data_IF_957174089888
#
_entry.id   IF_957174089888
#
_cell.length_a   1.000
_cell.length_b   1.000
_cell.length_c   1.000
_cell.angle_alpha   90.00
_cell.angle_beta   90.00
_cell.angle_gamma   90.00
#
_symmetry.space_group_name_H-M   'P 1'
#
loop_
_entity.id
_entity.type
_entity.pdbx_description
1 polymer ?
#
# COMPACT_ATOMS: atom_id res chain seq x y z
N UNK A 1 -26.27 -17.47 47.72
CA UNK A 1 -26.37 -17.33 46.80
C UNK A 1 -24.66 -16.65 46.24
N UNK A 2 -23.64 -16.51 45.33
CA UNK A 2 -22.40 -16.77 45.19
C UNK A 2 -22.09 -14.99 45.03
N UNK A 3 -20.54 -14.53 45.95
CA UNK A 3 -20.33 -12.89 46.07
C UNK A 3 -20.27 -12.72 44.91
N UNK A 4 -20.72 -11.66 44.07
CA UNK A 4 -20.47 -10.54 43.51
C UNK A 4 -18.88 -10.48 42.57
N UNK A 5 -17.95 -10.78 43.54
CA UNK A 5 -16.27 -10.47 43.44
C UNK A 5 -16.11 -12.15 43.05
N UNK A 6 -16.71 -13.16 43.22
CA UNK A 6 -16.60 -14.63 43.30
C UNK A 6 -16.95 -14.80 41.34
N UNK A 7 -18.39 -14.24 41.29
CA UNK A 7 -18.89 -14.38 39.95
C UNK A 7 -17.82 -13.42 39.01
N UNK A 8 -17.49 -12.36 39.02
CA UNK A 8 -16.36 -11.53 37.97
C UNK A 8 -14.99 -12.38 38.17
N UNK A 9 -14.55 -12.67 39.11
CA UNK A 9 -13.44 -13.54 39.09
C UNK A 9 -13.64 -15.00 38.04
N UNK A 10 -14.96 -15.67 38.72
CA UNK A 10 -15.00 -17.09 37.37
C UNK A 10 -15.40 -16.55 36.44
N UNK A 11 -16.33 -15.04 35.69
CA UNK A 11 -16.42 -14.78 34.44
C UNK A 11 -14.89 -14.33 33.98
N UNK A 12 -13.87 -13.35 34.62
CA UNK A 12 -12.75 -13.34 33.94
C UNK A 12 -12.08 -14.44 33.38
N UNK A 13 -11.45 -15.65 34.45
CA UNK A 13 -11.10 -17.06 34.11
C UNK A 13 -11.84 -17.53 33.32
N UNK A 14 -13.26 -17.88 33.13
CA UNK A 14 -13.56 -18.34 31.59
C UNK A 14 -13.37 -17.78 30.40
N UNK A 15 -13.69 -16.20 30.11
CA UNK A 15 -13.52 -15.83 29.13
C UNK A 15 -12.11 -14.92 28.91
N UNK A 16 -11.07 -15.43 29.81
CA UNK A 16 -9.82 -14.69 29.87
C UNK A 16 -9.98 -13.45 29.41
N UNK A 17 -10.68 -12.58 30.68
CA UNK A 17 -10.60 -11.44 30.76
C UNK A 17 -9.40 -10.66 31.79
N UNK A 18 -8.71 -9.70 31.92
CA UNK A 18 -8.36 -9.26 32.72
C UNK A 18 -9.12 -8.23 33.33
N UNK A 19 -9.05 -8.28 34.85
CA UNK A 19 -9.54 -7.28 35.89
C UNK A 19 -9.45 -6.04 35.68
N UNK A 20 -10.84 -5.41 35.98
CA UNK A 20 -10.67 -3.90 35.48
C UNK A 20 -9.72 -2.96 37.04
N UNK A 21 -8.81 -2.46 37.23
CA UNK A 21 -7.71 -2.32 38.38
C UNK A 21 -7.95 -0.67 38.92
N UNK A 22 -8.84 0.10 37.76
CA UNK A 22 -8.63 1.33 37.95
C UNK A 22 -7.69 2.05 37.57
N UNK A 23 -6.49 1.43 36.95
CA UNK A 23 -5.24 2.09 36.72
C UNK A 23 -5.25 1.93 35.12
N UNK A 24 -4.10 2.82 34.78
CA UNK A 24 -4.15 2.26 33.25
C UNK A 24 -2.94 1.34 32.98
N UNK A 25 -3.54 0.33 32.56
CA UNK A 25 -2.44 -0.74 32.11
C UNK A 25 -2.39 -0.90 30.76
N UNK A 26 -2.59 0.20 29.95
CA UNK A 26 -2.56 0.15 28.23
C UNK A 26 -3.26 -1.06 27.55
N UNK A 27 -4.16 -1.73 28.09
CA UNK A 27 -4.52 -2.79 27.42
C UNK A 27 -5.87 -2.02 26.16
N UNK A 28 -6.43 -0.84 26.56
CA UNK A 28 -6.78 -0.33 25.14
C UNK A 28 -5.77 -0.28 24.12
N UNK A 29 -4.26 -0.24 23.70
CA UNK A 29 -3.77 -0.07 23.32
C UNK A 29 -3.66 -1.46 22.39
N UNK A 30 -3.30 -2.36 23.37
CA UNK A 30 -3.60 -3.72 22.80
C UNK A 30 -4.55 -4.60 22.47
N UNK A 31 -5.69 -3.76 22.85
CA UNK A 31 -6.76 -4.47 22.12
C UNK A 31 -7.64 -3.35 20.75
N UNK A 32 -6.36 -2.58 20.47
CA UNK A 32 -6.73 -1.70 18.58
C UNK A 32 -6.29 -2.63 17.76
N UNK A 33 -7.08 -2.66 16.78
CA UNK A 33 -7.11 -3.29 15.71
C UNK A 33 -5.80 -2.38 15.01
N UNK A 34 -4.92 -3.38 14.20
CA UNK A 34 -3.74 -2.73 13.70
C UNK A 34 -4.38 -2.65 12.11
N UNK A 35 -3.75 -0.55 12.15
CA UNK A 35 -4.37 -0.44 10.70
C UNK A 35 -3.49 -0.32 9.47
N UNK A 36 -2.04 -0.72 9.36
CA UNK A 36 -1.32 -0.82 8.93
C UNK A 36 -1.27 -1.50 7.73
N UNK A 37 -1.46 -2.44 7.26
CA UNK A 37 -2.17 -3.18 6.10
C UNK A 37 -3.01 -2.84 5.11
N UNK A 38 -3.96 -2.15 6.16
CA UNK A 38 -5.12 -1.33 5.44
C UNK A 38 -4.48 -0.02 4.56
N UNK A 39 -3.69 0.74 5.82
CA UNK A 39 -2.96 1.69 5.20
C UNK A 39 -1.84 1.66 3.56
N UNK A 40 -1.34 0.52 3.97
CA UNK A 40 -0.18 0.17 2.84
C UNK A 40 -1.04 -0.28 1.73
N UNK A 41 -2.21 -0.56 1.84
CA UNK A 41 -3.10 -0.93 0.81
C UNK A 41 -4.16 -0.07 -0.06
N UNK A 42 -3.57 0.93 0.07
CA UNK A 42 -4.58 2.58 -0.02
C UNK A 42 -4.18 2.72 -1.17
N UNK A 43 -2.80 2.05 -2.07
CA UNK A 43 -2.82 2.42 -3.44
C UNK A 43 -2.49 1.11 -4.28
N UNK A 44 -3.64 0.60 -5.12
CA UNK A 44 -3.66 -0.44 -6.07
C UNK A 44 -2.21 -0.35 -6.42
N UNK A 45 -1.80 -1.42 -6.70
CA UNK A 45 -0.58 -1.79 -7.29
C UNK A 45 -1.36 -1.98 -8.87
N UNK A 46 -0.28 -1.13 -9.88
CA UNK A 46 -0.76 -1.99 -11.32
C UNK A 46 -0.40 -2.81 -11.50
N UNK A 47 -1.66 -3.67 -12.48
CA UNK A 47 -1.59 -5.44 -13.28
C UNK A 47 -0.40 -5.50 -14.13
N UNK A 48 -0.14 -3.85 -14.63
CA UNK A 48 1.29 -4.37 -15.62
C UNK A 48 2.29 -4.53 -15.29
N UNK A 49 2.86 -4.38 -13.76
CA UNK A 49 3.97 -5.45 -13.42
C UNK A 49 3.94 -7.20 -13.41
N UNK A 50 2.58 -7.15 -13.69
CA UNK A 50 1.85 -8.69 -13.37
C UNK A 50 2.10 -8.83 -14.48
N UNK A 51 1.73 -8.66 -15.84
CA UNK A 51 1.07 -8.49 -16.80
C UNK A 51 2.76 -9.07 -18.03
N UNK A 52 3.97 -8.01 -17.45
CA UNK A 52 4.71 -8.09 -17.96
C UNK A 52 5.66 -9.40 -17.25
N UNK A 53 5.67 -9.63 -16.25
CA UNK A 53 6.08 -11.32 -15.95
C UNK A 53 5.53 -12.28 -16.69
N UNK A 54 3.92 -12.17 -16.82
CA UNK A 54 3.62 -13.28 -17.17
C UNK A 54 3.85 -13.65 -19.20
N UNK A 55 4.12 -12.46 -19.19
CA UNK A 55 3.96 -12.09 -20.94
C UNK A 55 5.12 -11.59 -21.38
N UNK A 56 6.14 -11.90 -21.69
CA UNK A 56 7.35 -10.84 -22.13
C UNK A 56 7.31 -10.09 -23.35
N UNK A 57 7.13 -8.89 -23.36
CA UNK A 57 6.55 -7.85 -24.60
C UNK A 57 5.44 -7.35 -24.10
N UNK A 58 4.75 -7.73 -23.15
CA UNK A 58 3.53 -6.55 -22.74
C UNK A 58 3.90 -5.51 -22.79
N UNK A 59 3.14 -4.66 -23.32
CA UNK A 59 3.28 -3.13 -23.61
C UNK A 59 2.04 -2.65 -23.55
N UNK A 60 1.58 -1.58 -22.87
CA UNK A 60 0.15 -0.80 -22.49
C UNK A 60 -0.65 0.26 -24.12
N UNK A 61 -1.39 0.52 -24.03
CA UNK A 61 -1.79 1.10 -25.12
C UNK A 61 -1.09 2.63 -25.40
N UNK A 62 -1.13 2.59 -24.38
CA UNK A 62 -0.44 4.33 -23.83
C UNK A 62 0.85 4.27 -24.06
N UNK A 63 1.26 3.14 -23.46
CA UNK A 63 3.40 2.92 -24.06
C UNK A 63 3.52 3.06 -25.58
N UNK A 64 2.56 1.93 -25.79
CA UNK A 64 2.60 1.87 -27.72
C UNK A 64 2.59 3.17 -28.53
N UNK A 65 1.35 3.86 -28.38
CA UNK A 65 1.26 5.27 -28.47
C UNK A 65 2.15 5.84 -28.20
N UNK A 66 2.82 6.43 -27.28
CA UNK A 66 4.03 7.06 -26.99
C UNK A 66 5.53 6.50 -27.42
N UNK A 67 5.62 5.22 -28.62
CA UNK A 67 6.80 4.68 -28.96
C UNK A 67 6.23 5.91 -30.29
N UNK A 68 5.21 5.40 -30.60
CA UNK A 68 5.38 5.50 -32.04
C UNK A 68 4.79 6.84 -32.72
N UNK A 69 3.89 7.92 -31.36
CA UNK A 69 4.29 9.16 -31.64
C UNK A 69 6.04 9.84 -31.26
N UNK A 70 6.37 9.28 -30.87
CA UNK A 70 8.17 9.59 -30.43
C UNK A 70 9.18 8.87 -31.73
N UNK A 71 8.92 7.79 -32.26
CA UNK A 71 9.17 7.48 -33.68
C UNK A 71 9.12 8.97 -34.51
N UNK A 72 7.93 9.04 -34.68
CA UNK A 72 7.41 10.03 -35.58
C UNK A 72 8.01 11.60 -35.69
N UNK A 73 8.42 12.19 -34.50
CA UNK A 73 8.79 13.46 -33.99
C UNK A 73 10.40 12.91 -34.71
N UNK A 74 11.03 12.20 -33.94
CA UNK A 74 12.59 11.83 -34.55
C UNK A 74 12.51 11.80 -35.66
N UNK A 75 11.29 11.28 -36.36
CA UNK A 75 11.50 11.70 -37.95
C UNK A 75 11.94 12.70 -38.85
N UNK A 76 10.86 14.07 -38.03
CA UNK A 76 10.57 14.93 -38.17
C UNK A 76 11.78 15.80 -37.80
N UNK A 77 12.82 15.15 -37.25
CA UNK A 77 13.79 16.04 -36.54
C UNK A 77 13.11 16.97 -35.08
N UNK A 78 11.71 16.68 -35.05
CA UNK A 78 11.30 17.22 -33.57
C UNK A 78 11.21 16.31 -32.38
N UNK A 79 12.36 15.48 -32.35
CA UNK A 79 12.39 14.26 -31.35
C UNK A 79 13.58 15.35 -30.16
N UNK A 80 12.95 15.04 -28.62
CA UNK A 80 13.80 15.35 -27.43
C UNK A 80 15.19 15.12 -27.67
N UNK A 81 15.77 16.35 -27.67
CA UNK A 81 17.55 16.68 -27.55
C UNK A 81 17.92 15.24 -27.04
N UNK A 82 19.61 15.08 -27.03
CA UNK A 82 20.24 14.44 -26.40
C UNK A 82 20.72 14.82 -24.68
N UNK A 83 20.30 14.74 -23.87
CA UNK A 83 20.23 14.84 -22.61
C UNK A 83 21.78 15.81 -22.54
N UNK A 84 21.68 17.00 -21.98
CA UNK A 84 22.55 17.93 -22.16
C UNK A 84 22.84 19.03 -23.48
N UNK A 85 22.48 18.87 -24.70
CA UNK A 85 22.41 18.90 -25.74
C UNK A 85 22.04 20.36 -25.95
N UNK A 86 20.66 20.77 -25.35
CA UNK A 86 19.87 21.55 -25.82
C UNK A 86 20.26 22.95 -25.75
N UNK A 87 20.28 23.80 -24.46
CA UNK A 87 20.06 24.80 -23.87
C UNK A 87 21.78 25.03 -24.24
N UNK A 88 22.57 24.51 -24.13
CA UNK A 88 23.71 24.19 -24.49
C UNK A 88 24.82 24.80 -25.61
N UNK A 89 23.92 24.57 -26.49
CA UNK A 89 24.33 24.62 -27.93
C UNK A 89 24.50 26.51 -28.17
N UNK A 90 25.50 27.13 -28.60
CA UNK A 90 25.61 28.15 -28.77
C UNK A 90 24.93 28.56 -30.15
#
# INVERSE_FOLDING_TARGET
MASRQAISKLTQEIFNQLPNKGIRTGAKILKQRWTGELEARYYPESITKIARKVSPGYVTAQEERRLLKLDTLRRRGKGPPKKGSGKRKK
#
